data_IF_648219915292
#
_entry.id   IF_648219915292
#
_cell.length_a   1.000
_cell.length_b   1.000
_cell.length_c   1.000
_cell.angle_alpha   90.00
_cell.angle_beta   90.00
_cell.angle_gamma   90.00
#
_symmetry.space_group_name_H-M   'P 1'
#
loop_
_entity.id
_entity.type
_entity.pdbx_description
1 polymer ?
#
# COMPACT_ATOMS: atom_id res chain seq x y z
N UNK A 1 -28.19 -13.29 -69.57
CA UNK A 1 -29.31 -12.93 -68.92
C UNK A 1 -28.94 -13.03 -67.58
N UNK A 2 -27.87 -12.44 -66.49
CA UNK A 2 -29.08 -11.51 -65.91
C UNK A 2 -29.06 -12.07 -63.92
N UNK A 3 -28.46 -11.19 -63.43
CA UNK A 3 -29.05 -10.77 -61.77
C UNK A 3 -28.41 -11.79 -61.15
N UNK A 4 -27.70 -11.14 -59.96
CA UNK A 4 -26.93 -11.84 -58.57
C UNK A 4 -28.46 -11.80 -57.52
N UNK A 5 -28.14 -11.89 -56.32
CA UNK A 5 -27.77 -11.65 -55.44
C UNK A 5 -26.87 -12.52 -54.31
N UNK A 6 -26.56 -12.35 -53.13
CA UNK A 6 -26.19 -11.42 -52.69
C UNK A 6 -24.69 -11.41 -51.36
N UNK A 7 -24.07 -11.14 -51.33
CA UNK A 7 -22.96 -10.97 -49.60
C UNK A 7 -23.64 -10.82 -48.73
N UNK A 8 -23.66 -11.74 -47.46
CA UNK A 8 -22.36 -10.46 -46.90
C UNK A 8 -21.68 -11.45 -45.70
N UNK A 9 -19.92 -10.46 -45.59
CA UNK A 9 -19.13 -10.99 -45.05
C UNK A 9 -19.87 -11.46 -43.50
N UNK A 10 -18.91 -12.07 -42.83
CA UNK A 10 -18.25 -12.18 -41.20
C UNK A 10 -17.45 -13.31 -41.67
N UNK A 11 -16.64 -13.17 -40.61
CA UNK A 11 -15.93 -12.30 -39.87
C UNK A 11 -14.64 -12.70 -39.53
N UNK A 12 -13.95 -11.36 -40.06
CA UNK A 12 -12.19 -10.91 -39.68
C UNK A 12 -12.52 -10.46 -37.63
N UNK A 13 -11.84 -11.10 -36.58
CA UNK A 13 -11.79 -10.47 -35.47
C UNK A 13 -10.37 -11.55 -35.60
N UNK A 14 -9.15 -11.26 -36.03
CA UNK A 14 -7.76 -12.00 -35.47
C UNK A 14 -7.68 -11.36 -34.11
N UNK A 15 -8.04 -12.16 -33.02
CA UNK A 15 -7.52 -11.86 -31.73
C UNK A 15 -5.75 -11.45 -31.91
N UNK A 16 -5.75 -10.14 -31.82
CA UNK A 16 -4.71 -9.59 -30.89
C UNK A 16 -4.76 -9.86 -29.46
N UNK A 17 -4.05 -11.15 -29.37
CA UNK A 17 -3.48 -11.16 -27.91
C UNK A 17 -2.27 -10.17 -27.72
N UNK A 18 -3.38 -8.97 -27.33
CA UNK A 18 -1.85 -7.87 -26.97
C UNK A 18 -1.58 -8.29 -25.33
N UNK A 19 -0.51 -9.07 -25.30
CA UNK A 19 0.46 -8.86 -24.02
C UNK A 19 0.67 -7.52 -23.57
N UNK A 20 -0.20 -6.81 -23.21
CA UNK A 20 -0.04 -5.25 -22.11
C UNK A 20 1.22 -6.01 -21.22
N UNK A 21 2.46 -6.11 -21.43
CA UNK A 21 3.29 -6.36 -20.28
C UNK A 21 2.70 -5.03 -19.39
N UNK A 22 2.87 -5.31 -17.74
CA UNK A 22 2.41 -4.50 -17.21
C UNK A 22 4.23 -3.51 -17.15
N UNK A 23 4.05 -2.55 -17.84
CA UNK A 23 4.69 -1.73 -17.78
C UNK A 23 4.13 -0.70 -16.74
N UNK A 24 5.47 -0.47 -16.07
CA UNK A 24 5.36 0.48 -14.66
C UNK A 24 4.28 1.91 -15.43
N UNK A 25 3.75 2.69 -14.81
CA UNK A 25 3.01 3.54 -15.26
C UNK A 25 4.13 5.08 -15.00
N UNK A 26 4.93 4.85 -14.76
CA UNK A 26 6.12 5.70 -14.61
C UNK A 26 7.41 5.30 -15.77
N UNK A 27 7.80 6.36 -16.23
CA UNK A 27 8.75 6.26 -17.25
C UNK A 27 9.51 4.92 -16.74
N UNK A 28 10.63 4.58 -17.85
CA UNK A 28 11.24 3.37 -18.09
C UNK A 28 12.36 3.72 -16.80
N UNK A 29 12.48 3.48 -15.35
CA UNK A 29 13.53 3.88 -14.19
C UNK A 29 13.28 4.88 -13.43
N UNK A 30 12.26 5.03 -13.35
CA UNK A 30 11.30 6.28 -12.40
C UNK A 30 10.41 5.06 -11.89
N UNK A 31 10.28 5.14 -9.91
CA UNK A 31 9.70 4.78 -9.40
C UNK A 31 8.68 5.55 -9.32
N UNK A 32 7.80 4.42 -8.61
CA UNK A 32 5.67 4.80 -8.36
C UNK A 32 5.82 4.74 -6.56
N UNK A 33 5.13 5.71 -6.49
CA UNK A 33 4.46 6.11 -4.76
C UNK A 33 3.71 7.11 -4.93
N UNK A 34 2.16 6.28 -4.74
CA UNK A 34 1.08 6.61 -4.72
C UNK A 34 0.29 6.99 -5.97
N UNK A 35 0.16 8.39 -6.57
CA UNK A 35 -0.31 8.93 -7.66
C UNK A 35 0.84 9.62 -8.21
N UNK A 36 2.26 9.19 -8.31
CA UNK A 36 3.24 10.13 -8.73
C UNK A 36 4.18 8.87 -8.78
N UNK A 37 5.09 9.97 -10.45
CA UNK A 37 6.15 9.01 -10.47
C UNK A 37 7.62 9.73 -10.25
N UNK A 38 8.71 9.53 -10.03
CA UNK A 38 9.88 10.37 -9.17
C UNK A 38 10.79 9.34 -9.61
N UNK A 39 12.00 10.46 -10.12
CA UNK A 39 13.46 9.78 -10.54
C UNK A 39 14.50 10.64 -9.73
N UNK A 40 15.21 10.30 -9.26
CA UNK A 40 16.49 10.42 -8.69
C UNK A 40 17.06 10.60 -9.32
N UNK A 41 18.03 11.99 -9.51
CA UNK A 41 19.12 11.99 -10.60
C UNK A 41 20.11 12.47 -9.90
N UNK A 42 20.95 11.71 -9.13
CA UNK A 42 22.68 11.99 -8.94
C UNK A 42 23.80 11.90 -9.65
N UNK A 43 24.77 12.95 -9.44
CA UNK A 43 26.20 13.20 -9.69
C UNK A 43 27.07 13.09 -8.80
N UNK A 44 28.02 12.32 -9.05
CA UNK A 44 29.20 12.12 -8.05
C UNK A 44 29.90 12.91 -8.15
N UNK A 45 30.25 13.97 -8.94
CA UNK A 45 31.12 14.99 -9.11
C UNK A 45 30.59 16.34 -9.05
N UNK A 46 30.84 17.18 -7.67
CA UNK A 46 30.09 18.38 -7.29
C UNK A 46 30.14 19.11 -8.61
N UNK A 47 31.07 19.15 -9.48
CA UNK A 47 30.69 20.42 -10.85
C UNK A 47 29.59 19.91 -11.95
N UNK A 48 29.72 18.84 -12.13
CA UNK A 48 28.57 18.23 -12.79
C UNK A 48 26.75 18.52 -11.98
N UNK A 49 26.63 19.01 -11.22
CA UNK A 49 25.47 19.05 -10.02
C UNK A 49 24.70 19.98 -10.79
N UNK A 50 23.68 20.59 -10.84
CA UNK A 50 22.60 21.77 -11.36
C UNK A 50 21.99 23.01 -10.23
N UNK A 51 22.22 23.71 -10.65
CA UNK A 51 21.16 24.76 -10.17
C UNK A 51 19.70 24.81 -10.36
N UNK A 52 19.15 25.05 -9.66
CA UNK A 52 17.51 24.69 -9.23
C UNK A 52 16.81 25.10 -10.77
N UNK A 53 17.20 26.23 -11.05
CA UNK A 53 16.75 26.62 -12.51
C UNK A 53 17.06 25.25 -13.63
N UNK A 54 18.26 24.94 -13.61
CA UNK A 54 18.82 24.05 -14.74
C UNK A 54 18.53 22.43 -14.11
N UNK A 55 18.19 22.15 -13.45
CA UNK A 55 17.51 21.19 -12.67
C UNK A 55 16.03 20.88 -13.48
N UNK A 56 15.44 22.06 -13.04
CA UNK A 56 13.90 22.12 -13.40
C UNK A 56 14.21 21.95 -15.34
N UNK A 57 14.93 22.77 -16.03
CA UNK A 57 14.99 22.57 -17.38
C UNK A 57 15.40 21.34 -17.93
N UNK A 58 15.84 20.53 -16.97
CA UNK A 58 16.65 18.87 -16.64
C UNK A 58 15.27 18.23 -16.85
N UNK A 59 13.94 18.10 -16.33
CA UNK A 59 13.08 17.39 -16.06
C UNK A 59 12.34 17.46 -16.57
N UNK A 60 11.97 19.15 -17.49
CA UNK A 60 11.20 18.94 -18.45
C UNK A 60 11.41 18.83 -20.00
N UNK A 61 13.15 18.15 -19.68
CA UNK A 61 13.65 17.92 -21.29
C UNK A 61 13.39 16.28 -20.73
N UNK A 62 13.02 15.73 -22.53
CA UNK A 62 12.77 14.55 -23.05
C UNK A 62 10.91 13.84 -22.26
N UNK A 63 9.90 14.86 -22.12
CA UNK A 63 8.85 14.01 -21.50
C UNK A 63 8.01 15.67 -20.56
N UNK A 64 8.52 16.56 -20.26
CA UNK A 64 7.71 17.80 -19.83
C UNK A 64 7.37 17.65 -18.17
N UNK A 65 8.12 16.68 -18.38
CA UNK A 65 8.11 16.76 -16.02
C UNK A 65 8.86 17.99 -15.37
N UNK A 66 8.21 17.68 -14.25
CA UNK A 66 9.08 18.86 -13.59
C UNK A 66 9.86 18.54 -12.27
N UNK A 67 10.80 19.41 -11.35
CA UNK A 67 11.41 18.52 -10.56
C UNK A 67 9.79 18.44 -9.37
N UNK A 68 10.16 17.62 -8.77
CA UNK A 68 9.11 16.70 -7.92
C UNK A 68 8.51 17.29 -6.82
N UNK A 69 7.42 16.80 -6.67
CA UNK A 69 6.58 17.64 -6.27
C UNK A 69 5.86 16.83 -4.74
N UNK A 70 5.72 16.89 -3.73
CA UNK A 70 5.43 15.77 -2.37
C UNK A 70 4.44 16.16 -1.69
N UNK A 71 3.42 15.38 -1.00
CA UNK A 71 2.06 15.49 -0.68
C UNK A 71 1.69 14.44 0.01
N UNK A 72 2.29 13.71 0.70
CA UNK A 72 2.36 12.89 1.33
C UNK A 72 3.38 12.12 2.76
N UNK A 73 3.46 12.08 3.50
CA UNK A 73 4.51 11.53 4.21
C UNK A 73 5.16 10.46 3.70
N UNK A 74 4.63 9.34 3.62
CA UNK A 74 4.82 8.14 2.56
C UNK A 74 5.60 8.76 1.85
N UNK A 75 5.42 9.85 0.35
CA UNK A 75 6.00 10.00 -0.64
C UNK A 75 7.21 10.44 -0.26
N UNK A 76 7.04 11.27 1.20
CA UNK A 76 8.54 11.77 1.61
C UNK A 76 9.50 10.53 1.87
N UNK A 77 8.85 9.90 2.59
CA UNK A 77 9.60 8.74 3.41
C UNK A 77 9.92 7.91 2.01
N UNK A 78 9.42 7.39 1.03
CA UNK A 78 10.08 6.87 -0.04
C UNK A 78 11.15 7.35 -0.78
N UNK A 79 10.91 8.50 -1.28
CA UNK A 79 11.66 9.41 -2.16
C UNK A 79 13.42 9.31 -1.57
N UNK A 80 12.83 10.12 -0.14
CA UNK A 80 14.43 9.62 0.90
C UNK A 80 14.93 8.19 1.09
N UNK A 81 14.40 7.49 0.78
CA UNK A 81 14.66 6.06 1.47
C UNK A 81 15.40 5.71 -0.40
N UNK A 82 14.84 6.12 -1.62
CA UNK A 82 15.25 6.01 -2.76
C UNK A 82 16.35 6.75 -3.27
N UNK A 83 17.09 7.53 -2.54
CA UNK A 83 18.68 8.17 -2.02
C UNK A 83 19.12 7.47 -1.58
N UNK A 84 20.06 6.44 -2.92
CA UNK A 84 20.88 4.95 -2.24
C UNK A 84 22.18 5.60 -1.83
N UNK A 85 22.75 7.33 -2.62
CA UNK A 85 23.44 8.34 -2.48
C UNK A 85 24.05 8.89 -1.44
N UNK A 86 24.54 8.41 -0.34
CA UNK A 86 24.78 8.89 0.88
C UNK A 86 25.79 9.81 0.42
N UNK A 87 25.74 11.25 0.65
CA UNK A 87 26.67 12.41 -0.03
C UNK A 87 26.83 13.50 0.19
N UNK A 88 25.90 13.51 1.79
CA UNK A 88 26.55 15.32 2.78
C UNK A 88 25.74 15.97 1.17
N UNK A 89 24.57 16.14 0.29
CA UNK A 89 24.51 16.85 -0.45
C UNK A 89 22.89 17.03 -0.12
N UNK A 90 22.41 18.28 -0.68
CA UNK A 90 20.76 18.15 -0.85
C UNK A 90 20.47 17.62 -2.39
N UNK A 91 18.59 17.28 -2.32
CA UNK A 91 18.70 17.22 -3.78
C UNK A 91 16.95 18.50 -4.09
N UNK A 92 17.14 19.46 -4.84
CA UNK A 92 16.38 19.90 -5.14
C UNK A 92 14.73 19.20 -5.90
N UNK A 93 13.87 19.87 -5.22
CA UNK A 93 12.00 19.51 -5.41
C UNK A 93 11.91 20.88 -6.15
N UNK A 94 10.48 21.02 -6.40
CA UNK A 94 10.14 21.91 -7.49
C UNK A 94 9.29 22.53 -6.20
N UNK A 95 9.54 22.78 -5.01
CA UNK A 95 8.91 24.05 -4.26
C UNK A 95 9.65 25.06 -4.42
N UNK A 96 8.99 26.28 -4.29
CA UNK A 96 9.56 27.57 -4.52
C UNK A 96 8.69 28.75 -4.06
N UNK A 97 9.37 29.84 -3.42
CA UNK A 97 8.61 30.84 -3.07
C UNK A 97 8.89 32.08 -3.41
N UNK A 98 9.85 32.01 -5.05
CA UNK A 98 10.64 32.86 -5.49
C UNK A 98 9.17 34.10 -6.12
N UNK A 99 8.09 33.57 -6.40
CA UNK A 99 6.94 35.06 -6.93
C UNK A 99 6.55 35.34 -5.52
N UNK A 100 6.61 35.15 -4.19
CA UNK A 100 6.39 36.00 -2.99
C UNK A 100 6.89 35.08 -1.74
N UNK A 101 7.94 35.38 -0.82
CA UNK A 101 7.97 35.52 0.29
C UNK A 101 7.42 34.41 0.97
N UNK A 102 7.68 33.54 1.26
CA UNK A 102 6.84 32.95 2.39
C UNK A 102 5.65 32.44 1.75
N UNK A 103 5.29 32.39 0.93
CA UNK A 103 4.62 31.76 0.01
C UNK A 103 4.92 30.34 -0.68
N UNK A 104 5.12 29.63 -0.48
CA UNK A 104 5.72 28.61 -1.34
C UNK A 104 4.81 27.78 -1.85
N UNK A 105 5.14 27.20 -3.63
CA UNK A 105 4.37 26.92 -4.27
C UNK A 105 4.59 25.82 -4.93
N UNK A 106 4.58 24.80 -5.39
CA UNK A 106 4.50 23.88 -6.07
C UNK A 106 4.73 24.15 -7.33
N UNK A 107 5.78 24.31 -8.77
CA UNK A 107 5.93 24.58 -10.02
C UNK A 107 5.29 23.53 -10.85
N UNK A 108 4.83 22.51 -10.69
CA UNK A 108 4.22 21.73 -11.29
C UNK A 108 2.62 21.94 -11.25
N UNK A 109 2.60 22.75 -10.65
CA UNK A 109 0.99 23.62 -10.15
C UNK A 109 -0.04 22.50 -9.33
N UNK A 110 0.38 22.09 -8.76
CA UNK A 110 -0.21 20.89 -7.64
C UNK A 110 -0.20 21.78 -6.42
N UNK A 111 -0.79 21.85 -5.31
CA UNK A 111 -1.41 21.95 -4.70
C UNK A 111 -0.96 22.31 -3.20
N UNK A 112 -0.13 22.99 -2.52
CA UNK A 112 0.78 23.18 -1.50
C UNK A 112 0.24 22.83 -0.29
N UNK A 113 -0.08 21.38 -0.02
CA UNK A 113 -0.86 20.38 0.82
C UNK A 113 -0.32 20.61 2.24
N UNK A 114 1.30 19.98 2.22
CA UNK A 114 2.23 19.62 3.23
C UNK A 114 3.69 20.14 3.00
N UNK A 115 4.25 20.27 4.43
CA UNK A 115 5.92 20.81 4.66
C UNK A 115 6.19 20.04 5.66
N UNK A 116 7.57 19.43 5.03
CA UNK A 116 8.29 18.50 5.90
C UNK A 116 9.56 19.55 6.27
N UNK A 117 9.46 20.63 6.59
CA UNK A 117 10.74 21.49 6.89
C UNK A 117 11.25 20.68 8.10
N UNK A 118 12.99 20.75 8.07
CA UNK A 118 13.48 20.51 9.04
C UNK A 118 13.52 21.57 10.08
N UNK A 119 13.22 21.22 11.11
CA UNK A 119 12.27 22.46 11.96
C UNK A 119 13.49 21.69 13.65
N UNK A 120 13.78 20.51 13.37
CA UNK A 120 15.27 20.12 14.22
C UNK A 120 15.98 20.99 14.31
N UNK A 121 16.95 21.67 13.62
CA UNK A 121 17.98 22.60 13.38
C UNK A 121 17.50 23.66 13.65
N UNK A 122 19.11 24.20 14.56
CA UNK A 122 19.03 25.73 14.66
C UNK A 122 19.90 26.72 13.86
N UNK A 123 19.61 27.42 12.94
CA UNK A 123 17.67 28.31 13.13
C UNK A 123 17.27 27.06 12.39
N UNK A 124 15.89 27.06 12.63
CA UNK A 124 15.05 26.02 12.06
C UNK A 124 14.72 26.68 10.40
N UNK A 125 14.50 25.56 9.17
CA UNK A 125 13.79 26.00 8.48
C UNK A 125 12.32 26.23 7.83
N UNK A 126 12.12 27.00 7.24
CA UNK A 126 13.09 27.71 6.44
C UNK A 126 13.83 28.50 6.91
N UNK A 127 14.93 29.38 6.71
CA UNK A 127 15.98 30.50 7.10
C UNK A 127 16.34 31.21 6.63
N UNK A 128 16.18 31.51 5.29
CA UNK A 128 17.24 32.32 4.28
C UNK A 128 16.09 33.66 3.47
N UNK A 129 14.66 33.68 3.83
CA UNK A 129 14.09 34.06 3.54
C UNK A 129 14.59 34.67 1.76
N UNK A 130 14.09 36.06 1.84
CA UNK A 130 14.44 36.23 0.34
C UNK A 130 15.42 35.95 -0.55
N UNK A 131 17.00 35.37 0.12
CA UNK A 131 18.03 34.72 -0.05
C UNK A 131 18.07 33.50 -0.33
N UNK A 132 16.90 33.07 -0.08
CA UNK A 132 16.77 31.30 -0.70
C UNK A 132 15.43 30.80 -0.96
N UNK A 133 14.89 31.17 -2.20
CA UNK A 133 13.48 30.96 -2.38
C UNK A 133 13.55 29.26 -2.75
N UNK A 134 14.72 28.70 -3.45
CA UNK A 134 14.22 27.42 -3.67
C UNK A 134 14.76 26.55 -2.35
N UNK A 135 13.91 24.67 -2.69
CA UNK A 135 13.86 23.82 -1.67
C UNK A 135 14.36 22.71 -2.27
N UNK A 136 15.04 21.95 -1.25
CA UNK A 136 16.03 20.56 -1.16
C UNK A 136 15.58 19.75 -0.20
N UNK A 137 15.91 18.15 -0.43
CA UNK A 137 15.68 17.12 0.34
C UNK A 137 17.01 17.06 0.76
N UNK A 138 17.44 17.34 2.88
CA UNK A 138 18.36 16.80 3.04
C UNK A 138 18.90 15.18 2.80
N UNK A 139 19.85 14.75 2.49
CA UNK A 139 20.28 13.47 2.80
C UNK A 139 22.15 13.57 3.73
N UNK A 140 22.23 13.25 4.50
CA UNK A 140 23.94 13.25 5.31
C UNK A 140 24.11 12.04 5.12
N UNK A 141 25.95 11.96 5.60
CA UNK A 141 26.68 10.57 5.63
C UNK A 141 26.35 9.74 6.44
N UNK A 142 26.62 8.91 6.71
CA UNK A 142 26.41 7.76 7.69
C UNK A 142 25.67 6.46 7.79
N UNK A 143 24.57 6.38 7.05
CA UNK A 143 23.29 5.80 7.42
C UNK A 143 23.31 5.65 8.57
N UNK A 144 23.02 6.35 9.46
CA UNK A 144 22.57 6.95 10.77
C UNK A 144 21.30 7.85 10.42
N UNK A 145 20.13 7.86 10.38
CA UNK A 145 19.05 9.03 10.22
C UNK A 145 19.55 9.72 11.23
N UNK A 146 19.71 11.79 10.95
CA UNK A 146 19.84 12.60 11.84
C UNK A 146 18.87 12.77 11.82
N UNK A 147 18.41 14.46 12.81
CA UNK A 147 17.35 15.22 12.92
C UNK A 147 17.23 15.79 11.98
N UNK A 148 17.64 15.84 10.90
CA UNK A 148 18.15 16.32 9.53
C UNK A 148 17.63 15.74 8.37
N UNK A 149 17.42 14.15 8.52
CA UNK A 149 17.46 13.52 7.30
C UNK A 149 15.72 13.34 7.18
N UNK A 150 15.40 13.31 5.56
CA UNK A 150 13.83 13.08 5.70
C UNK A 150 13.24 14.04 5.82
N UNK A 151 14.06 15.73 5.87
CA UNK A 151 13.15 16.70 5.78
C UNK A 151 13.80 17.63 4.86
N UNK A 152 13.02 19.29 4.78
CA UNK A 152 13.32 20.28 3.58
C UNK A 152 13.74 21.01 4.21
N UNK A 153 14.65 21.79 3.15
CA UNK A 153 15.13 23.05 3.54
C UNK A 153 15.56 23.99 2.58
N UNK A 154 15.89 25.36 2.55
CA UNK A 154 15.71 26.06 1.31
C UNK A 154 16.76 26.60 1.35
N UNK A 155 17.38 27.10 -0.05
CA UNK A 155 18.92 27.29 -0.13
C UNK A 155 18.82 28.41 -1.47
N UNK A 156 19.75 29.43 -1.76
CA UNK A 156 19.96 30.04 -2.79
C UNK A 156 20.03 28.92 -4.30
N UNK A 157 18.96 29.27 -5.46
CA UNK A 157 18.42 28.78 -6.06
C UNK A 157 19.58 28.28 -7.07
N UNK A 158 20.80 29.31 -6.66
CA UNK A 158 22.11 29.02 -7.71
C UNK A 158 22.99 27.59 -7.23
N UNK A 159 22.73 27.63 -5.64
CA UNK A 159 23.36 26.52 -5.62
C UNK A 159 23.52 24.96 -6.09
N UNK A 160 24.63 24.57 -6.54
CA UNK A 160 24.72 23.50 -7.00
C UNK A 160 24.22 21.73 -6.55
N UNK A 161 23.54 21.42 -6.96
CA UNK A 161 22.59 20.16 -6.06
C UNK A 161 22.32 19.09 -6.51
N UNK A 162 22.04 17.58 -6.28
CA UNK A 162 21.39 16.71 -6.68
C UNK A 162 20.04 17.12 -7.06
N UNK A 163 19.29 16.37 -7.70
CA UNK A 163 17.50 16.68 -8.27
C UNK A 163 16.73 15.71 -8.56
N UNK A 164 15.43 15.85 -8.19
CA UNK A 164 14.84 14.61 -8.25
C UNK A 164 13.45 15.30 -8.88
N UNK A 165 12.72 14.23 -10.21
CA UNK A 165 12.07 14.70 -11.16
C UNK A 165 11.05 14.36 -10.70
N UNK A 166 9.61 14.70 -10.89
CA UNK A 166 8.58 13.85 -10.96
C UNK A 166 7.47 14.34 -11.57
N UNK A 167 5.97 13.36 -11.79
CA UNK A 167 5.20 13.83 -12.43
C UNK A 167 4.08 13.35 -11.90
N UNK A 168 2.94 14.01 -11.49
CA UNK A 168 1.50 13.11 -10.60
C UNK A 168 0.85 12.55 -11.52
N UNK A 169 0.52 11.74 -11.44
CA UNK A 169 -0.24 10.88 -11.97
C UNK A 169 -1.88 11.01 -12.45
N UNK A 170 -2.16 11.77 -13.36
CA UNK A 170 -2.89 12.63 -13.99
C UNK A 170 -4.54 11.90 -13.79
N UNK A 171 -4.02 10.28 -13.75
CA UNK A 171 -5.37 9.46 -13.04
C UNK A 171 -5.41 8.87 -11.48
N UNK A 172 -5.96 9.89 -11.04
CA UNK A 172 -6.14 9.43 -9.18
C UNK A 172 -6.81 8.30 -8.60
N UNK A 173 -6.17 7.08 -8.67
CA UNK A 173 -6.43 5.32 -8.28
C UNK A 173 -6.93 5.53 -6.34
N UNK A 174 -7.70 4.73 -6.11
CA UNK A 174 -7.82 4.18 -4.57
C UNK A 174 -6.94 3.59 -4.42
N UNK A 175 -6.28 3.96 -2.79
CA UNK A 175 -5.83 2.73 -2.40
C UNK A 175 -6.43 1.88 -2.22
N UNK A 176 -6.35 0.18 -1.97
CA UNK A 176 -7.45 -0.71 -1.39
C UNK A 176 -6.60 -1.52 -1.05
N UNK A 177 -6.67 -1.69 0.32
CA UNK A 177 -6.30 -2.62 1.34
C UNK A 177 -6.51 -3.99 0.99
N UNK A 178 -5.66 -5.03 1.02
CA UNK A 178 -5.92 -6.35 0.91
C UNK A 178 -7.13 -7.08 1.81
N UNK A 179 -7.79 -8.04 0.85
CA UNK A 179 -8.86 -8.37 1.51
C UNK A 179 -9.11 -10.13 1.49
N UNK A 180 -9.60 -10.39 2.94
CA UNK A 180 -10.19 -11.68 3.34
C UNK A 180 -11.55 -12.19 3.19
N UNK A 181 -11.68 -13.44 2.63
CA UNK A 181 -13.34 -13.88 2.29
C UNK A 181 -13.18 -15.10 3.11
N UNK A 182 -14.11 -15.50 3.31
CA UNK A 182 -14.38 -16.79 3.95
C UNK A 182 -14.23 -17.97 2.70
N UNK A 183 -14.36 -18.82 2.66
CA UNK A 183 -13.90 -19.98 1.90
C UNK A 183 -15.29 -20.69 0.87
N UNK A 184 -16.20 -20.37 1.70
CA UNK A 184 -17.60 -20.43 0.98
C UNK A 184 -17.85 -18.99 0.29
N UNK A 185 -17.10 -18.22 -0.08
CA UNK A 185 -17.76 -16.46 -0.75
C UNK A 185 -17.10 -17.00 -2.02
N UNK A 186 -17.59 -16.51 -2.99
CA UNK A 186 -17.15 -16.39 -4.18
C UNK A 186 -16.32 -15.65 -4.70
N UNK A 187 -16.78 -14.54 -4.23
CA UNK A 187 -16.33 -12.90 -4.39
C UNK A 187 -16.71 -12.01 -3.18
N UNK A 188 -15.60 -11.07 -3.13
CA UNK A 188 -15.83 -9.82 -2.35
C UNK A 188 -16.10 -8.53 -3.15
N UNK A 189 -17.09 -7.93 -2.53
CA UNK A 189 -17.66 -6.13 -3.01
C UNK A 189 -17.45 -5.48 -2.52
N UNK A 190 -16.39 -4.48 -3.53
CA UNK A 190 -15.15 -3.63 -3.11
C UNK A 190 -16.21 -1.81 -3.92
N UNK A 191 -15.74 -1.09 -2.45
CA UNK A 191 -16.75 0.30 -3.29
C UNK A 191 -15.24 1.02 -2.79
N UNK A 192 -15.21 1.93 -3.87
CA UNK A 192 -14.08 2.95 -3.53
C UNK A 192 -14.54 4.20 -3.87
N UNK A 193 -13.92 5.36 -3.64
CA UNK A 193 -14.00 6.81 -3.56
C UNK A 193 -13.79 6.92 -5.41
N UNK A 194 -14.11 7.43 -6.08
CA UNK A 194 -14.75 6.86 -7.83
C UNK A 194 -13.38 7.46 -8.80
N UNK A 195 -12.35 6.97 -9.27
CA UNK A 195 -11.48 6.64 -10.23
C UNK A 195 -11.62 8.41 -10.70
N UNK A 196 -10.90 9.35 -10.71
CA UNK A 196 -10.71 10.91 -11.07
C UNK A 196 -9.84 11.14 -11.74
N UNK A 197 -9.57 11.77 -13.27
CA UNK A 197 -8.70 11.84 -14.16
C UNK A 197 -8.59 13.62 -13.47
N UNK A 198 -7.75 14.31 -13.15
CA UNK A 198 -7.56 15.56 -13.25
C UNK A 198 -5.93 16.01 -14.44
N UNK A 199 -6.59 16.72 -15.55
CA UNK A 199 -4.81 17.24 -16.25
C UNK A 199 -4.77 18.81 -15.97
N UNK A 200 -3.47 19.25 -15.56
CA UNK A 200 -3.44 20.86 -15.00
C UNK A 200 -3.47 21.75 -16.67
N UNK A 201 -4.23 22.55 -16.56
CA UNK A 201 -4.88 23.93 -17.54
C UNK A 201 -6.37 23.63 -18.12
N UNK A 202 -6.29 23.71 -18.92
CA UNK A 202 -7.98 23.82 -19.97
C UNK A 202 -8.49 22.57 -20.19
N UNK A 203 -7.12 21.21 -20.18
CA UNK A 203 -7.59 20.09 -20.95
C UNK A 203 -8.58 19.19 -20.39
N UNK A 204 -9.74 19.28 -21.26
CA UNK A 204 -10.86 18.55 -20.87
C UNK A 204 -11.01 17.03 -20.84
N UNK A 205 -11.31 15.87 -19.44
CA UNK A 205 -10.79 14.34 -19.80
C UNK A 205 -12.33 14.09 -20.80
N UNK A 206 -11.48 13.09 -21.78
CA UNK A 206 -12.72 12.72 -22.95
C UNK A 206 -13.34 11.42 -21.94
N UNK A 207 -12.44 10.56 -21.63
CA UNK A 207 -13.09 9.11 -21.11
C UNK A 207 -12.52 9.01 -20.17
N UNK A 208 -12.54 8.10 -18.60
CA UNK A 208 -11.59 7.35 -18.72
C UNK A 208 -12.48 5.80 -18.25
N UNK A 209 -11.50 4.86 -17.77
CA UNK A 209 -11.80 3.22 -18.21
C UNK A 209 -10.99 2.61 -17.31
N UNK A 210 -10.99 1.80 -16.58
CA UNK A 210 -10.98 0.65 -15.90
C UNK A 210 -10.82 -0.72 -16.29
N UNK A 211 -9.76 -1.31 -16.41
CA UNK A 211 -9.81 -2.86 -16.00
C UNK A 211 -8.98 -3.72 -15.26
N UNK A 212 -9.46 -4.82 -15.25
CA UNK A 212 -8.69 -5.92 -14.05
C UNK A 212 -7.65 -6.77 -15.15
N UNK A 213 -5.98 -6.59 -14.73
CA UNK A 213 -5.21 -6.61 -15.55
C UNK A 213 -4.94 -8.07 -15.69
N UNK A 214 -5.53 -9.04 -14.84
CA UNK A 214 -5.56 -10.58 -14.51
C UNK A 214 -6.58 -11.20 -15.55
N UNK A 215 -7.20 -11.02 -16.30
CA UNK A 215 -8.74 -11.30 -17.06
C UNK A 215 -9.25 -10.22 -17.89
N UNK A 216 -8.67 -8.96 -17.65
CA UNK A 216 -9.43 -7.85 -18.90
C UNK A 216 -10.21 -7.41 -18.75
N UNK A 217 -11.47 -8.05 -17.84
CA UNK A 217 -12.77 -7.91 -17.04
C UNK A 217 -12.62 -5.64 -17.06
N UNK A 218 -13.87 -5.28 -17.61
CA UNK A 218 -13.76 -4.19 -17.14
C UNK A 218 -14.37 -3.61 -16.04
N UNK A 219 -13.91 -2.94 -15.24
CA UNK A 219 -14.03 -2.41 -13.94
C UNK A 219 -14.81 -0.84 -13.76
N UNK A 220 -16.33 -0.82 -12.85
CA UNK A 220 -16.81 0.28 -12.63
C UNK A 220 -15.78 1.22 -12.19
N UNK A 221 -15.80 2.45 -11.59
CA UNK A 221 -14.89 3.54 -11.48
C UNK A 221 -15.09 3.90 -9.93
N UNK A 222 -15.68 2.95 -9.52
CA UNK A 222 -16.50 2.95 -7.89
C UNK A 222 -16.32 2.18 -6.99
N UNK A 223 -16.00 0.50 -7.47
CA UNK A 223 -15.96 -0.50 -7.14
C UNK A 223 -16.43 -1.87 -8.49
N UNK A 224 -16.17 -2.92 -7.49
CA UNK A 224 -16.54 -4.51 -8.54
C UNK A 224 -16.29 -5.47 -7.35
N UNK A 225 -16.62 -6.72 -8.00
CA UNK A 225 -16.59 -8.21 -7.16
C UNK A 225 -15.51 -8.75 -7.65
N UNK A 226 -14.60 -8.97 -6.70
CA UNK A 226 -13.34 -9.80 -7.15
C UNK A 226 -13.39 -11.17 -6.22
N UNK A 227 -12.69 -12.60 -7.29
CA UNK A 227 -13.04 -13.56 -6.48
C UNK A 227 -11.32 -13.66 -6.03
N UNK A 228 -10.83 -14.71 -5.62
CA UNK A 228 -9.78 -14.91 -5.05
C UNK A 228 -8.71 -14.66 -6.21
N UNK A 229 -7.62 -14.40 -5.81
CA UNK A 229 -6.13 -13.86 -6.60
C UNK A 229 -5.45 -12.58 -5.83
N UNK A 230 -4.51 -12.18 -6.85
CA UNK A 230 -4.28 -10.89 -6.97
C UNK A 230 -4.30 -10.06 -7.80
N UNK A 231 -5.66 -8.86 -7.91
CA UNK A 231 -5.73 -8.30 -8.66
C UNK A 231 -5.48 -7.00 -8.91
N UNK A 232 -5.20 -6.19 -10.15
CA UNK A 232 -4.32 -5.20 -10.48
C UNK A 232 -4.99 -4.56 -11.70
N UNK A 233 -5.84 -3.52 -10.67
CA UNK A 233 -6.96 -2.19 -11.91
C UNK A 233 -6.26 -1.22 -12.00
N UNK A 234 -6.07 -1.44 -13.57
CA UNK A 234 -5.61 -0.34 -14.37
C UNK A 234 -6.43 0.64 -15.29
N UNK A 235 -5.94 2.10 -14.50
CA UNK A 235 -7.33 2.74 -15.17
C UNK A 235 -6.57 3.71 -16.04
N UNK A 236 -7.29 4.24 -17.43
CA UNK A 236 -6.28 5.10 -17.95
C UNK A 236 -7.90 6.11 -18.42
N UNK A 237 -7.20 7.43 -18.77
CA UNK A 237 -7.66 8.57 -19.29
C UNK A 237 -7.50 8.95 -20.43
N UNK A 238 -8.08 8.92 -21.36
CA UNK A 238 -7.75 9.85 -22.43
C UNK A 238 -8.39 10.81 -22.70
N UNK A 239 -7.52 12.24 -23.39
CA UNK A 239 -7.60 13.61 -23.00
C UNK A 239 -8.18 14.34 -24.45
N UNK A 240 -8.88 15.66 -24.37
CA UNK A 240 -9.13 15.78 -25.94
C UNK A 240 -7.96 16.69 -26.81
N UNK A 241 -6.83 16.82 -26.38
CA UNK A 241 -5.79 16.93 -26.67
C UNK A 241 -5.11 15.85 -27.24
N UNK A 242 -5.88 14.70 -27.42
CA UNK A 242 -5.11 13.11 -27.95
C UNK A 242 -3.94 12.55 -26.98
N UNK A 243 -4.05 13.20 -25.66
CA UNK A 243 -2.81 12.56 -24.91
C UNK A 243 -3.61 11.39 -23.96
N UNK A 244 -2.83 10.59 -23.43
CA UNK A 244 -3.62 9.52 -22.58
C UNK A 244 -2.36 9.53 -21.64
N UNK A 245 -2.95 9.10 -20.19
CA UNK A 245 -2.56 9.01 -18.90
C UNK A 245 -3.42 8.07 -18.63
N UNK A 246 -2.75 7.14 -17.32
CA UNK A 246 -2.83 6.18 -16.77
C UNK A 246 -2.35 5.53 -15.13
N UNK A 247 -3.09 5.15 -14.08
CA UNK A 247 -2.47 4.53 -13.03
C UNK A 247 -3.34 3.12 -13.11
N UNK A 248 -2.65 2.31 -11.85
CA UNK A 248 -3.23 1.26 -11.37
C UNK A 248 -2.92 0.90 -9.46
N UNK A 249 -3.76 0.30 -9.03
CA UNK A 249 -3.14 -0.52 -7.68
C UNK A 249 -3.89 -1.66 -7.95
N UNK A 250 -2.75 -2.43 -6.66
CA UNK A 250 -2.91 -4.25 -6.58
C UNK A 250 -3.25 -4.27 -5.08
N UNK A 251 -4.51 -5.04 -5.20
CA UNK A 251 -4.58 -5.81 -4.24
C UNK A 251 -4.78 -7.00 -4.29
N UNK A 252 -5.16 -8.23 -2.89
CA UNK A 252 -4.79 -9.38 -3.09
C UNK A 252 -6.58 -9.54 -2.33
N UNK A 253 -7.32 -11.03 -2.77
CA UNK A 253 -8.40 -11.21 -2.18
C UNK A 253 -7.73 -12.98 -1.84
N UNK A 254 -7.95 -12.97 -0.32
CA UNK A 254 -7.55 -14.49 0.01
C UNK A 254 -8.41 -15.13 1.13
N UNK A 255 -8.02 -16.13 1.42
CA UNK A 255 -9.06 -17.21 1.67
C UNK A 255 -9.35 -16.92 2.94
N UNK A 256 -10.40 -16.91 4.15
CA UNK A 256 -9.61 -17.10 5.30
C UNK A 256 -9.25 -18.49 5.64
N UNK A 257 -8.52 -18.49 6.56
CA UNK A 257 -8.50 -20.38 7.29
C UNK A 257 -9.22 -20.76 8.06
N UNK A 258 -9.21 -21.86 7.84
CA UNK A 258 -10.61 -22.49 8.15
C UNK A 258 -10.04 -23.72 9.37
N UNK A 259 -10.43 -23.36 10.48
CA UNK A 259 -10.05 -24.31 12.01
C UNK A 259 -10.89 -25.43 11.87
N UNK A 260 -10.69 -26.94 11.74
CA UNK A 260 -10.94 -27.68 12.75
C UNK A 260 -11.24 -27.87 14.34
N UNK A 261 -11.41 -27.46 15.51
CA UNK A 261 -11.76 -27.62 16.32
C UNK A 261 -12.33 -29.24 17.17
N UNK A 262 -11.81 -29.94 18.29
CA UNK A 262 -12.47 -30.82 18.92
C UNK A 262 -13.79 -30.64 19.37
N UNK A 263 -14.73 -31.46 19.97
CA UNK A 263 -15.41 -31.69 20.92
C UNK A 263 -14.81 -32.30 21.86
N UNK A 264 -15.03 -31.61 22.87
CA UNK A 264 -14.51 -31.98 24.42
C UNK A 264 -15.43 -32.28 25.24
N UNK A 265 -16.15 -33.96 26.36
CA UNK A 265 -17.32 -33.63 26.89
C UNK A 265 -16.50 -33.25 28.63
N UNK A 266 -17.80 -33.16 28.97
CA UNK A 266 -17.30 -32.78 30.65
C UNK A 266 -16.31 -33.73 31.31
N UNK A 267 -15.10 -32.95 32.29
CA UNK A 267 -14.26 -33.86 32.77
C UNK A 267 -14.46 -33.58 34.09
N UNK A 268 -13.86 -34.54 34.91
CA UNK A 268 -14.18 -34.93 36.39
C UNK A 268 -12.52 -34.83 37.15
N UNK A 269 -12.59 -33.86 38.22
CA UNK A 269 -11.47 -33.66 38.63
C UNK A 269 -11.47 -34.53 39.75
N UNK A 270 -10.12 -35.13 39.90
CA UNK A 270 -9.77 -36.28 41.11
C UNK A 270 -9.60 -35.54 42.14
N UNK A 271 -9.97 -36.37 43.40
CA UNK A 271 -9.89 -36.13 45.20
C UNK A 271 -8.70 -35.18 45.71
N UNK A 272 -8.81 -34.22 45.90
CA UNK A 272 -7.63 -33.32 46.16
C UNK A 272 -6.75 -32.62 45.10
N UNK A 273 -6.94 -32.88 43.82
CA UNK A 273 -6.33 -32.23 42.59
C UNK A 273 -7.51 -30.84 42.65
N UNK A 274 -6.38 -30.22 42.02
CA UNK A 274 -6.44 -28.18 41.76
C UNK A 274 -6.57 -27.93 40.13
N UNK A 275 -5.83 -29.15 39.40
CA UNK A 275 -6.44 -28.19 38.04
C UNK A 275 -6.55 -30.52 37.18
N UNK A 276 -7.04 -30.53 36.55
CA UNK A 276 -6.95 -32.07 35.61
C UNK A 276 -6.41 -31.51 33.91
N UNK A 277 -5.34 -32.63 33.96
CA UNK A 277 -5.03 -32.43 32.34
C UNK A 277 -6.42 -33.07 31.13
N UNK A 278 -6.77 -32.34 30.36
CA UNK A 278 -7.47 -32.74 29.37
C UNK A 278 -7.03 -32.58 28.07
N UNK A 279 -6.94 -33.97 27.13
CA UNK A 279 -6.25 -34.35 25.95
C UNK A 279 -7.40 -34.12 25.15
N UNK A 280 -7.03 -33.49 23.66
CA UNK A 280 -8.23 -33.45 22.67
C UNK A 280 -7.90 -33.83 21.09
N UNK A 281 -8.51 -34.17 20.14
CA UNK A 281 -7.91 -34.23 19.29
C UNK A 281 -7.24 -33.20 18.13
N UNK A 282 -6.15 -33.49 17.81
CA UNK A 282 -5.76 -31.79 17.14
C UNK A 282 -6.00 -31.11 16.82
N UNK A 283 -6.27 -29.89 17.06
CA UNK A 283 -6.89 -28.66 16.55
C UNK A 283 -6.17 -28.42 15.03
N UNK A 284 -6.72 -28.52 13.84
CA UNK A 284 -6.22 -28.78 12.57
C UNK A 284 -6.59 -27.33 11.92
N UNK A 285 -5.79 -26.58 10.91
CA UNK A 285 -5.80 -25.65 10.12
C UNK A 285 -5.73 -26.33 8.57
N UNK A 286 -6.38 -25.94 7.40
CA UNK A 286 -6.28 -25.58 6.36
C UNK A 286 -6.21 -24.30 5.54
N UNK A 287 -5.72 -24.07 4.97
CA UNK A 287 -5.12 -22.45 4.25
C UNK A 287 -4.70 -21.76 5.36
N UNK A 288 -3.69 -22.33 6.08
CA UNK A 288 -2.84 -21.37 7.31
C UNK A 288 -1.12 -21.29 6.89
N UNK A 289 -0.94 -21.94 5.54
CA UNK A 289 0.22 -21.52 4.77
C UNK A 289 1.44 -22.18 5.61
N UNK A 290 0.73 -23.34 6.61
CA UNK A 290 1.67 -23.86 7.99
C UNK A 290 1.99 -23.03 8.55
N UNK A 291 1.48 -21.83 9.03
CA UNK A 291 1.73 -20.77 10.49
C UNK A 291 1.04 -21.87 11.53
N UNK A 292 1.77 -20.96 12.41
CA UNK A 292 1.42 -21.43 14.04
C UNK A 292 0.00 -21.42 14.39
N UNK A 293 -0.67 -22.67 15.01
CA UNK A 293 -2.27 -22.05 15.73
C UNK A 293 -1.74 -21.88 16.95
N UNK A 294 -2.36 -20.68 17.77
CA UNK A 294 -2.07 -20.62 18.96
C UNK A 294 -3.39 -20.65 19.65
N UNK A 295 -3.71 -21.11 21.11
CA UNK A 295 -4.77 -21.39 21.67
C UNK A 295 -4.79 -20.83 23.02
N UNK A 296 -5.99 -20.39 23.72
CA UNK A 296 -6.27 -19.33 24.75
C UNK A 296 -7.46 -19.57 25.31
N UNK A 297 -8.02 -19.95 26.56
CA UNK A 297 -8.69 -20.23 27.40
C UNK A 297 -9.10 -19.20 28.23
N UNK A 298 -10.87 -19.36 28.12
CA UNK A 298 -11.08 -18.06 28.55
C UNK A 298 -10.99 -17.99 30.45
N UNK A 299 -11.07 -19.20 30.76
CA UNK A 299 -10.81 -19.70 32.09
C UNK A 299 -9.47 -19.37 33.05
N UNK A 300 -9.41 -20.68 33.65
CA UNK A 300 -7.70 -20.94 34.22
C UNK A 300 -6.90 -21.81 33.74
N UNK A 301 -7.49 -22.25 31.95
CA UNK A 301 -6.30 -23.33 31.59
C UNK A 301 -5.13 -22.73 31.59
N UNK A 302 -4.35 -23.76 31.21
CA UNK A 302 -2.27 -23.70 31.78
C UNK A 302 -2.16 -24.83 30.41
N UNK A 303 -0.96 -24.02 30.06
CA UNK A 303 -0.04 -24.73 29.40
C UNK A 303 -0.89 -25.92 27.80
N UNK A 304 -2.09 -24.24 27.71
CA UNK A 304 -2.70 -24.76 26.32
C UNK A 304 -1.81 -25.06 24.89
N UNK A 305 -1.73 -26.23 24.40
CA UNK A 305 -1.26 -26.47 22.73
C UNK A 305 -2.58 -27.23 22.09
N UNK A 306 -2.40 -27.11 21.11
CA UNK A 306 -3.44 -27.64 20.05
C UNK A 306 -3.93 -29.12 19.66
N UNK A 307 -3.21 -29.68 21.26
CA UNK A 307 -3.46 -31.05 21.84
C UNK A 307 -4.58 -31.70 23.07
N UNK A 308 -3.69 -30.37 23.75
CA UNK A 308 -4.51 -30.31 25.22
C UNK A 308 -3.77 -29.43 26.50
N UNK A 309 -4.28 -29.58 27.01
CA UNK A 309 -4.02 -28.45 28.26
C UNK A 309 -4.20 -28.51 29.48
N UNK A 310 -3.90 -28.13 31.00
CA UNK A 310 -4.42 -27.94 32.31
C UNK A 310 -5.92 -27.24 32.72
N UNK A 311 -6.66 -27.99 33.23
CA UNK A 311 -7.81 -26.98 33.33
C UNK A 311 -8.33 -27.29 35.04
N UNK A 312 -8.32 -25.98 35.38
CA UNK A 312 -9.21 -25.94 36.77
C UNK A 312 -10.72 -26.12 36.96
N UNK A 313 -11.66 -26.06 38.30
CA UNK A 313 -12.98 -26.48 38.14
C UNK A 313 -13.86 -25.20 37.43
N UNK A 314 -14.89 -25.44 36.52
CA UNK A 314 -15.56 -24.50 35.94
C UNK A 314 -15.61 -24.86 34.72
N UNK A 315 -16.23 -23.43 34.02
CA UNK A 315 -16.53 -23.68 32.83
C UNK A 315 -15.25 -23.39 31.94
N UNK A 316 -14.87 -23.47 30.57
CA UNK A 316 -13.85 -23.59 29.68
C UNK A 316 -14.43 -23.37 28.34
N UNK A 317 -13.80 -22.21 28.01
CA UNK A 317 -13.84 -22.16 26.47
C UNK A 317 -12.30 -21.57 25.39
N UNK A 318 -11.98 -22.74 25.09
CA UNK A 318 -10.74 -22.97 24.49
C UNK A 318 -10.60 -22.19 22.89
N UNK A 319 -10.39 -21.11 22.72
CA UNK A 319 -11.02 -20.44 21.94
C UNK A 319 -9.26 -20.11 20.86
N UNK A 320 -8.92 -21.25 19.91
CA UNK A 320 -7.63 -21.34 18.74
C UNK A 320 -7.83 -20.46 17.23
N UNK A 321 -6.62 -19.55 17.29
CA UNK A 321 -6.40 -18.60 15.94
C UNK A 321 -5.28 -19.17 15.37
N UNK A 322 -5.45 -18.95 14.11
CA UNK A 322 -4.33 -18.67 13.52
C UNK A 322 -4.51 -17.56 11.99
N UNK A 323 -3.33 -17.33 11.86
CA UNK A 323 -3.13 -16.00 10.70
C UNK A 323 -2.21 -16.96 9.63
N UNK A 324 -2.69 -16.92 7.95
CA UNK A 324 -2.34 -17.38 7.05
C UNK A 324 -1.04 -15.95 6.70
N UNK A 325 -0.70 -16.30 5.57
CA UNK A 325 1.05 -15.82 5.75
C UNK A 325 0.59 -14.26 4.53
N UNK A 326 -1.12 -14.31 4.23
CA UNK A 326 -1.03 -13.20 3.97
C UNK A 326 -2.00 -12.19 4.77
N UNK A 327 -1.79 -12.66 5.86
CA UNK A 327 -2.64 -11.71 7.27
C UNK A 327 -4.08 -11.57 7.79
N UNK A 328 -4.67 -13.07 6.93
CA UNK A 328 -6.35 -13.13 7.27
C UNK A 328 -5.90 -14.11 8.12
N UNK A 329 -6.90 -13.69 9.19
CA UNK A 329 -7.06 -14.50 10.50
C UNK A 329 -8.31 -14.97 11.14
N UNK A 330 -8.40 -16.54 11.11
CA UNK A 330 -9.33 -17.06 11.79
C UNK A 330 -9.48 -17.87 13.04
N UNK A 331 -10.27 -17.60 13.40
CA UNK A 331 -10.39 -17.89 15.18
C UNK A 331 -11.54 -18.92 15.19
N UNK A 332 -11.67 -20.14 16.09
CA UNK A 332 -12.83 -20.89 16.37
C UNK A 332 -12.54 -21.07 18.00
N UNK A 333 -13.69 -21.67 18.48
CA UNK A 333 -14.06 -22.19 20.21
C UNK A 333 -14.78 -23.37 20.35
N UNK A 334 -14.14 -24.19 21.57
CA UNK A 334 -14.84 -25.41 21.88
C UNK A 334 -15.29 -25.00 23.34
N UNK A 335 -15.94 -25.78 23.95
CA UNK A 335 -16.38 -25.36 25.43
C UNK A 335 -16.55 -26.69 25.97
N UNK A 336 -16.08 -27.09 27.57
CA UNK A 336 -16.26 -28.00 28.08
C UNK A 336 -16.36 -27.61 28.97
N UNK A 337 -16.86 -28.12 30.66
CA UNK A 337 -17.03 -28.08 32.23
C UNK A 337 -15.64 -28.95 32.76
N UNK A 338 -15.28 -28.55 33.51
CA UNK A 338 -14.66 -29.08 34.81
C UNK A 338 -15.26 -29.51 36.17
N UNK A 339 -15.76 -30.75 36.47
CA UNK A 339 -16.40 -30.70 37.63
C UNK A 339 -15.90 -31.56 38.71
N UNK A 340 -16.66 -31.16 39.90
CA UNK A 340 -15.72 -32.40 41.00
C UNK A 340 -16.43 -33.34 41.08
N UNK A 341 -15.39 -34.78 41.23
CA UNK A 341 -15.41 -36.04 41.10
C UNK A 341 -17.05 -36.19 42.78
N UNK A 342 -17.65 -37.34 42.59
CA UNK A 342 -18.92 -37.42 43.43
C UNK A 342 -18.00 -37.69 45.20
N UNK A 343 -16.92 -37.50 45.69
CA UNK A 343 -16.41 -37.31 46.77
C UNK A 343 -15.89 -36.00 47.02
N UNK A 344 -15.82 -34.68 45.89
CA UNK A 344 -15.77 -33.58 46.66
C UNK A 344 -16.33 -32.94 47.85
N UNK A 345 -16.30 -32.35 48.46
CA UNK A 345 -16.54 -31.74 49.60
C UNK A 345 -17.70 -30.69 49.19
N UNK A 346 -19.28 -30.96 49.62
CA UNK A 346 -20.50 -30.29 48.92
C UNK A 346 -20.09 -29.00 50.45
N UNK A 347 -19.40 -28.04 50.12
CA UNK A 347 -19.67 -26.83 50.39
C UNK A 347 -21.13 -26.00 50.65
N UNK A 348 -21.76 -26.87 51.89
CA UNK A 348 -23.21 -26.24 52.06
C UNK A 348 -22.81 -24.80 52.47
N UNK A 349 -23.15 -23.64 51.81
CA UNK A 349 -23.45 -22.18 52.07
C UNK A 349 -24.91 -21.76 52.54
#
# INVERSE_FOLDING_TARGET
MNLHPKSPLLLRAILLLSTILAGDCCPAGWHREGSFCFNVVYFESQGDRLDWGDAEAACMKDGGHHLASIHTAQQQYYVYETIVQETNTGYWIGLTDADAEGAYTWIDGTDGDVFFWNTNRSPAEPDGGKGQDCVFIYKDEGGEMTDRDNAWGDDGCMTKNNYICGEPAYVLVPDVENQCIDAAQANVSLTWTGVTALKPGTIVVGSVTCIDSLDGASISLTGGDFGLGSHTITCSASFMDGTMDWSSFTFNVTALPSLTVPTVSTQTLGTGQSTVTVAWAEVTATNSDAQPITCSDSGDGTGLSVTGGDFGLGSHTVTCNVTNSDGCTAAESFTFDVTGGSNWPVIKN
#
